data_IF_829065050905
#
_entry.id   IF_829065050905
#
_cell.length_a   1.000
_cell.length_b   1.000
_cell.length_c   1.000
_cell.angle_alpha   90.00
_cell.angle_beta   90.00
_cell.angle_gamma   90.00
#
_symmetry.space_group_name_H-M   'P 1'
#
loop_
_entity.id
_entity.type
_entity.pdbx_description
1 polymer ?
#
# COMPACT_ATOMS: atom_id res chain seq x y z
N UNK A 1 -15.53 8.48 49.46
CA UNK A 1 -16.78 9.17 48.83
C UNK A 1 -16.40 9.47 47.69
N UNK A 2 -17.69 9.64 46.67
CA UNK A 2 -17.99 9.49 45.50
C UNK A 2 -17.17 10.73 44.64
N UNK A 3 -16.46 10.75 43.55
CA UNK A 3 -17.45 10.62 42.33
C UNK A 3 -16.66 10.56 41.13
N UNK A 4 -17.29 9.70 40.01
CA UNK A 4 -17.24 9.50 38.98
C UNK A 4 -16.65 10.39 37.44
N UNK A 5 -16.17 10.91 36.63
CA UNK A 5 -16.15 10.94 35.19
C UNK A 5 -15.90 10.31 34.14
N UNK A 6 -16.34 8.89 33.55
CA UNK A 6 -15.70 9.20 32.45
C UNK A 6 -17.16 9.20 31.67
N UNK A 7 -16.10 9.71 30.10
CA UNK A 7 -17.14 10.43 29.23
C UNK A 7 -16.91 9.18 28.10
N UNK A 8 -17.77 8.40 27.83
CA UNK A 8 -17.41 7.89 26.62
C UNK A 8 -18.42 8.76 25.54
N UNK A 9 -17.85 8.57 24.88
CA UNK A 9 -18.08 9.08 23.38
C UNK A 9 -18.55 8.39 21.85
N UNK A 10 -19.90 8.04 22.36
CA UNK A 10 -20.75 7.18 21.38
C UNK A 10 -21.17 8.03 20.00
N UNK A 11 -20.10 8.08 18.58
CA UNK A 11 -20.63 8.60 17.28
C UNK A 11 -21.05 7.69 16.81
N UNK A 12 -22.33 7.53 16.36
CA UNK A 12 -23.00 6.95 15.86
C UNK A 12 -23.76 7.49 14.57
N UNK A 13 -23.29 6.80 13.53
CA UNK A 13 -23.08 7.39 11.72
C UNK A 13 -24.57 6.38 11.58
N UNK A 14 -25.46 7.48 11.35
CA UNK A 14 -26.94 6.71 10.34
C UNK A 14 -26.61 7.28 9.11
N UNK A 15 -26.28 6.75 7.88
CA UNK A 15 -26.62 6.75 6.80
C UNK A 15 -28.24 5.97 6.56
N UNK A 16 -28.91 6.99 5.83
CA UNK A 16 -30.43 6.53 5.39
C UNK A 16 -29.98 6.63 3.90
N UNK A 17 -30.09 5.08 3.22
CA UNK A 17 -30.07 5.32 1.51
C UNK A 17 -31.62 5.57 2.05
N UNK A 18 -32.30 6.13 0.55
CA UNK A 18 -33.27 6.35 -0.09
C UNK A 18 -33.46 4.88 -1.00
N UNK A 19 -34.37 4.28 -0.91
CA UNK A 19 -34.67 3.13 -2.41
C UNK A 19 -35.55 3.92 -3.37
N UNK A 20 -34.98 3.86 -4.34
CA UNK A 20 -35.69 4.42 -5.83
C UNK A 20 -35.27 4.47 -7.03
N UNK A 21 -34.39 2.99 -7.59
CA UNK A 21 -34.50 3.58 -9.25
C UNK A 21 -33.65 2.27 -9.36
N UNK A 22 -33.99 1.41 -10.67
CA UNK A 22 -33.63 0.07 -10.97
C UNK A 22 -32.30 0.69 -12.17
N UNK A 23 -30.75 0.17 -11.32
CA UNK A 23 -30.24 0.71 -12.02
C UNK A 23 -29.55 -0.29 -12.69
N UNK A 24 -29.24 -0.15 -14.02
CA UNK A 24 -28.22 -1.01 -14.76
C UNK A 24 -27.49 -1.91 -14.04
N UNK A 25 -26.76 -3.53 -14.41
CA UNK A 25 -26.22 -4.05 -13.76
C UNK A 25 -24.75 -3.38 -13.18
N UNK A 26 -24.91 -4.07 -12.18
CA UNK A 26 -23.55 -3.91 -11.29
C UNK A 26 -22.08 -3.68 -12.54
N UNK A 27 -21.09 -3.23 -12.05
CA UNK A 27 -19.84 -3.42 -12.10
C UNK A 27 -19.41 -4.83 -11.49
N UNK A 28 -18.84 -6.30 -12.41
CA UNK A 28 -18.86 -7.09 -11.75
C UNK A 28 -17.26 -6.80 -10.46
N UNK A 29 -17.56 -7.74 -9.48
CA UNK A 29 -16.22 -7.50 -8.55
C UNK A 29 -15.36 -8.41 -9.18
N UNK A 30 -13.78 -8.31 -9.10
CA UNK A 30 -12.89 -8.69 -10.16
C UNK A 30 -12.43 -10.04 -9.59
N UNK A 31 -13.33 -10.46 -8.77
CA UNK A 31 -12.90 -12.04 -7.80
C UNK A 31 -12.71 -13.11 -8.67
N UNK A 32 -13.15 -13.07 -10.37
CA UNK A 32 -13.23 -14.31 -11.33
C UNK A 32 -12.80 -13.05 -12.95
N UNK A 33 -11.30 -13.17 -12.98
CA UNK A 33 -11.44 -12.45 -14.48
C UNK A 33 -12.33 -12.95 -15.81
N UNK A 34 -13.10 -12.72 -16.04
CA UNK A 34 -14.21 -13.66 -17.14
C UNK A 34 -12.92 -14.21 -17.68
N UNK A 35 -12.99 -15.34 -18.22
CA UNK A 35 -12.60 -16.24 -19.37
C UNK A 35 -11.03 -15.84 -19.76
N UNK A 36 -10.54 -16.88 -20.42
CA UNK A 36 -9.02 -16.91 -21.29
C UNK A 36 -9.23 -15.91 -22.41
N UNK A 37 -8.46 -15.10 -22.81
CA UNK A 37 -8.33 -13.95 -23.92
C UNK A 37 -8.61 -14.22 -24.31
N UNK A 38 -9.63 -14.96 -25.39
CA UNK A 38 -9.85 -15.45 -26.47
C UNK A 38 -10.48 -14.70 -27.50
N UNK A 39 -9.61 -14.06 -28.16
CA UNK A 39 -9.52 -13.20 -29.67
C UNK A 39 -10.86 -11.92 -29.44
N UNK A 40 -9.87 -10.79 -29.61
CA UNK A 40 -10.69 -9.73 -30.27
C UNK A 40 -11.06 -8.46 -30.08
N UNK A 41 -10.28 -8.48 -28.42
CA UNK A 41 -10.90 -7.12 -27.61
C UNK A 41 -9.55 -5.66 -27.90
N UNK A 42 -9.94 -4.69 -28.45
CA UNK A 42 -9.17 -3.78 -28.61
C UNK A 42 -8.44 -3.29 -27.56
N UNK A 43 -7.08 -3.24 -27.90
CA UNK A 43 -5.70 -2.56 -27.65
C UNK A 43 -6.37 -1.20 -26.81
N UNK A 44 -6.91 -1.10 -25.81
CA UNK A 44 -6.96 0.08 -24.84
C UNK A 44 -6.33 -0.57 -23.67
N UNK A 45 -6.26 -1.85 -23.40
CA UNK A 45 -5.71 -2.83 -22.09
C UNK A 45 -4.16 -2.20 -21.89
N UNK A 46 -3.84 -0.70 -22.03
CA UNK A 46 -2.71 -0.53 -22.26
C UNK A 46 -2.31 0.19 -20.49
N UNK A 47 -3.42 0.48 -19.93
CA UNK A 47 -3.68 1.84 -19.12
C UNK A 47 -3.49 1.41 -17.95
N UNK A 48 -2.93 1.60 -16.98
CA UNK A 48 -2.83 2.01 -15.75
C UNK A 48 -4.29 2.10 -15.29
N UNK A 49 -4.73 1.10 -14.49
CA UNK A 49 -6.27 1.57 -13.76
C UNK A 49 -6.04 1.35 -11.91
N UNK A 50 -6.92 2.28 -11.48
CA UNK A 50 -7.00 2.09 -10.09
C UNK A 50 -8.79 1.26 -9.36
N UNK A 51 -8.01 -0.12 -9.27
CA UNK A 51 -8.68 -1.21 -8.70
C UNK A 51 -9.37 -0.32 -7.41
N UNK A 52 -10.53 -0.34 -6.84
CA UNK A 52 -11.25 -0.25 -5.66
C UNK A 52 -10.06 -1.51 -4.16
N UNK A 53 -9.59 -0.56 -3.65
CA UNK A 53 -8.93 -1.88 -2.29
C UNK A 53 -8.42 -2.48 -2.47
N UNK A 54 -7.44 -2.40 -4.14
CA UNK A 54 -6.10 -3.26 -4.90
C UNK A 54 -5.12 -1.69 -4.78
N UNK A 55 -5.57 -1.05 -5.00
CA UNK A 55 -4.59 -0.11 -5.78
C UNK A 55 -4.21 0.52 -7.31
N UNK A 56 -3.23 1.03 -7.95
CA UNK A 56 -3.05 0.85 -9.54
C UNK A 56 -2.47 -0.33 -9.57
N UNK A 57 -3.00 -1.41 -10.94
CA UNK A 57 -2.50 -2.08 -11.33
C UNK A 57 -2.66 -1.97 -13.03
N UNK A 58 -2.25 -3.76 -13.71
CA UNK A 58 -2.30 -3.68 -15.10
C UNK A 58 -2.22 -5.36 -15.50
N UNK A 59 -3.08 -6.16 -15.90
CA UNK A 59 -3.21 -7.33 -16.24
C UNK A 59 -2.91 -8.25 -15.50
N UNK A 60 -3.27 -8.04 -13.94
CA UNK A 60 -3.04 -8.89 -12.67
C UNK A 60 -1.53 -8.65 -12.13
N UNK A 61 -1.13 -7.94 -12.55
CA UNK A 61 0.00 -7.01 -11.49
C UNK A 61 -0.22 -5.74 -10.81
N UNK A 62 -0.43 -5.54 -9.84
CA UNK A 62 -0.57 -4.31 -8.61
C UNK A 62 0.40 -4.07 -8.17
N UNK A 63 0.68 -2.54 -7.78
CA UNK A 63 1.52 -2.35 -7.25
C UNK A 63 2.00 -3.10 -5.67
N UNK A 64 0.84 -3.27 -4.79
CA UNK A 64 0.86 -4.09 -3.57
C UNK A 64 0.89 -5.55 -4.77
N UNK A 65 2.03 -6.69 -4.20
CA UNK A 65 2.10 -7.68 -4.95
C UNK A 65 0.83 -9.05 -4.27
N UNK A 66 0.72 -8.59 -2.97
CA UNK A 66 -0.16 -9.34 -2.65
C UNK A 66 -1.57 -9.69 -3.38
N UNK A 67 -1.96 -8.24 -3.97
CA UNK A 67 -3.76 -8.12 -4.89
C UNK A 67 -3.51 -9.12 -6.02
N UNK A 68 -2.28 -9.48 -6.67
CA UNK A 68 -2.45 -10.68 -7.41
C UNK A 68 -3.05 -11.83 -7.21
N UNK A 69 -3.91 -12.05 -8.43
CA UNK A 69 -4.83 -13.25 -8.27
C UNK A 69 -4.53 -14.52 -9.21
N UNK A 70 -4.08 -15.51 -8.99
CA UNK A 70 -3.45 -16.39 -9.85
C UNK A 70 -4.21 -18.05 -9.95
N UNK A 71 -5.25 -17.69 -9.38
CA UNK A 71 -6.59 -18.77 -9.39
C UNK A 71 -7.09 -19.46 -9.85
N UNK A 72 -7.08 -18.72 -11.33
CA UNK A 72 -7.21 -19.10 -12.72
C UNK A 72 -6.24 -20.17 -13.57
N UNK A 73 -4.84 -20.41 -13.01
CA UNK A 73 -4.26 -21.30 -13.56
C UNK A 73 -4.42 -22.55 -12.19
N UNK A 74 -5.15 -22.82 -11.47
CA UNK A 74 -5.57 -23.89 -11.06
C UNK A 74 -6.20 -25.02 -12.20
N UNK A 75 -6.96 -24.38 -13.73
CA UNK A 75 -7.12 -24.95 -14.35
C UNK A 75 -5.96 -25.22 -15.39
N UNK A 76 -4.76 -26.16 -15.23
CA UNK A 76 -3.65 -26.48 -15.74
C UNK A 76 -4.14 -26.38 -17.49
N UNK A 77 -5.16 -25.99 -18.61
CA UNK A 77 -5.67 -25.48 -19.58
C UNK A 77 -4.93 -24.53 -19.56
N UNK A 78 -4.95 -23.51 -18.67
CA UNK A 78 -4.95 -21.90 -18.36
C UNK A 78 -3.47 -21.64 -18.26
N UNK A 79 -2.54 -22.60 -18.25
CA UNK A 79 -1.31 -22.31 -18.33
C UNK A 79 -0.63 -22.29 -19.92
N UNK A 80 -0.26 -21.16 -19.76
CA UNK A 80 0.18 -20.46 -21.38
C UNK A 80 1.85 -20.32 -21.00
N UNK A 81 2.71 -20.03 -20.06
CA UNK A 81 3.56 -18.71 -19.96
C UNK A 81 4.73 -19.68 -19.01
N UNK A 82 5.95 -19.47 -19.07
CA UNK A 82 6.85 -20.41 -18.68
C UNK A 82 6.89 -20.08 -17.02
N UNK A 83 6.78 -19.19 -16.66
CA UNK A 83 6.15 -18.46 -14.98
C UNK A 83 5.06 -19.07 -14.24
N UNK A 84 3.93 -19.54 -15.20
CA UNK A 84 2.97 -19.77 -14.86
C UNK A 84 2.93 -21.07 -13.89
N UNK A 85 3.79 -22.31 -13.68
CA UNK A 85 3.93 -23.27 -12.38
C UNK A 85 4.21 -22.70 -11.60
N UNK A 86 4.98 -21.59 -11.28
CA UNK A 86 5.78 -20.57 -10.12
C UNK A 86 4.50 -19.73 -9.38
N UNK A 87 3.50 -19.30 -10.26
CA UNK A 87 1.87 -18.28 -10.29
C UNK A 87 1.10 -19.32 -9.76
N UNK A 88 1.29 -20.38 -9.51
CA UNK A 88 0.39 -21.68 -8.84
C UNK A 88 0.46 -23.03 -8.52
N UNK A 89 1.21 -22.63 -7.75
CA UNK A 89 1.45 -23.90 -7.15
C UNK A 89 0.73 -25.09 -6.35
N UNK A 90 -0.07 -26.32 -6.56
CA UNK A 90 -1.03 -26.62 -5.66
C UNK A 90 -0.41 -27.43 -4.97
N UNK A 91 -0.93 -27.59 -3.68
CA UNK A 91 -0.16 -28.09 -2.32
C UNK A 91 -1.24 -29.46 -2.12
N UNK A 92 -2.44 -29.56 -2.96
CA UNK A 92 -2.91 -30.95 -2.79
C UNK A 92 -3.89 -31.37 -3.69
N UNK A 93 -4.48 -32.56 -4.45
CA UNK A 93 -5.29 -32.96 -5.18
C UNK A 93 -6.24 -32.01 -5.84
N UNK A 94 -6.90 -31.46 -4.91
CA UNK A 94 -8.05 -30.19 -5.28
C UNK A 94 -7.69 -29.44 -5.71
N UNK A 95 -6.26 -28.75 -5.57
CA UNK A 95 -5.99 -27.09 -5.84
C UNK A 95 -6.47 -26.14 -4.70
N UNK A 96 -7.30 -27.01 -4.03
CA UNK A 96 -7.95 -25.85 -2.39
C UNK A 96 -6.53 -25.37 -1.40
N UNK A 97 -5.77 -25.57 -1.66
CA UNK A 97 -4.61 -25.30 -0.98
C UNK A 97 -3.36 -25.13 -1.98
N UNK A 98 -3.41 -23.63 -2.55
CA UNK A 98 -2.00 -23.34 -3.26
C UNK A 98 -1.11 -22.23 -3.14
N UNK A 99 -0.08 -22.06 -3.27
CA UNK A 99 1.05 -21.41 -3.48
C UNK A 99 1.65 -20.18 -4.43
N UNK A 100 1.30 -19.17 -4.62
CA UNK A 100 1.58 -18.29 -5.89
C UNK A 100 3.21 -17.58 -5.00
N UNK A 101 3.87 -17.65 -6.02
CA UNK A 101 5.02 -16.87 -6.22
C UNK A 101 4.88 -15.51 -6.82
N UNK A 102 6.13 -14.72 -6.54
CA UNK A 102 6.07 -13.28 -7.05
C UNK A 102 7.41 -12.89 -6.58
N UNK A 103 7.92 -11.85 -7.56
CA UNK A 103 9.53 -11.38 -7.36
C UNK A 103 9.69 -10.10 -8.20
N UNK A 104 10.28 -9.53 -7.59
CA UNK A 104 10.93 -7.82 -8.03
C UNK A 104 12.49 -7.85 -8.44
N UNK A 105 13.38 -7.95 -9.08
CA UNK A 105 14.72 -7.61 -9.25
C UNK A 105 14.31 -5.88 -10.34
N UNK A 106 15.34 -4.79 -9.81
CA UNK A 106 15.21 -3.77 -9.87
C UNK A 106 16.40 -3.07 -9.58
N UNK A 107 17.24 -2.20 -10.89
CA UNK A 107 18.30 -1.36 -10.69
C UNK A 107 17.70 -0.20 -10.59
N UNK A 108 18.22 0.77 -10.87
CA UNK A 108 18.01 2.49 -10.51
C UNK A 108 19.32 3.06 -10.33
N UNK A 109 19.43 4.26 -11.32
CA UNK A 109 20.48 5.21 -11.10
C UNK A 109 19.69 6.36 -11.36
N UNK A 110 20.11 7.36 -9.81
CA UNK A 110 19.60 8.60 -9.91
C UNK A 110 20.58 9.62 -9.45
N UNK A 111 20.82 10.17 -10.53
CA UNK A 111 21.63 11.53 -10.54
C UNK A 111 21.05 12.67 -10.04
N UNK A 112 22.01 13.33 -9.23
CA UNK A 112 21.31 15.09 -9.07
C UNK A 112 22.59 15.65 -9.00
N UNK A 113 21.86 16.77 -10.01
CA UNK A 113 22.64 17.88 -10.09
C UNK A 113 21.87 19.16 -9.54
N UNK A 114 23.27 20.20 -9.08
CA UNK A 114 22.83 21.40 -8.89
C UNK A 114 21.76 21.54 -7.77
N UNK A 115 21.38 20.45 -6.73
CA UNK A 115 20.37 20.66 -5.91
C UNK A 115 19.91 22.06 -4.92
N UNK A 116 18.96 22.03 -5.34
CA UNK A 116 17.92 23.19 -4.33
C UNK A 116 18.52 24.22 -5.28
N UNK A 117 18.64 24.37 -6.65
CA UNK A 117 19.35 25.42 -7.83
C UNK A 117 20.55 25.95 -7.61
N UNK A 118 21.25 25.11 -6.57
CA UNK A 118 22.63 25.94 -6.08
C UNK A 118 22.70 26.66 -5.52
N UNK A 119 21.44 27.48 -4.97
CA UNK A 119 21.54 28.75 -4.00
C UNK A 119 21.50 27.98 -2.14
N UNK A 120 20.99 26.78 -2.02
CA UNK A 120 21.40 26.14 -0.86
C UNK A 120 21.41 24.87 -0.28
N UNK A 121 22.71 24.43 0.45
CA UNK A 121 22.96 23.15 1.00
C UNK A 121 22.15 22.19 1.72
N UNK A 122 21.14 23.19 2.18
CA UNK A 122 19.84 22.39 2.82
C UNK A 122 18.89 23.61 3.05
N UNK A 123 17.53 23.17 3.00
CA UNK A 123 16.13 23.54 3.43
C UNK A 123 15.47 23.28 4.26
N UNK A 124 15.30 23.66 5.21
CA UNK A 124 14.78 23.19 6.46
C UNK A 124 13.27 23.84 6.71
N UNK A 125 12.03 23.30 6.50
CA UNK A 125 10.50 23.83 6.77
C UNK A 125 10.58 24.27 7.89
N UNK A 126 9.60 25.85 8.08
CA UNK A 126 9.29 26.50 9.35
C UNK A 126 8.60 25.56 9.99
N UNK A 127 8.92 25.74 10.98
CA UNK A 127 8.67 24.56 12.33
C UNK A 127 6.70 25.26 12.66
N UNK A 128 6.77 26.65 12.26
CA UNK A 128 5.49 26.99 12.47
C UNK A 128 4.96 27.59 11.25
N UNK A 129 3.20 27.32 10.85
CA UNK A 129 2.30 27.66 9.52
C UNK A 129 2.63 28.86 9.52
N UNK A 130 3.01 29.54 8.38
CA UNK A 130 3.51 30.39 7.59
C UNK A 130 4.97 30.91 7.83
N UNK A 131 5.58 30.26 8.77
CA UNK A 131 6.86 30.58 8.77
C UNK A 131 7.63 30.25 7.73
N UNK A 132 9.32 31.41 7.72
CA UNK A 132 10.01 30.85 6.52
C UNK A 132 10.55 30.26 6.40
N UNK A 133 11.14 28.99 5.38
CA UNK A 133 12.12 28.22 5.50
C UNK A 133 13.20 28.62 5.98
N UNK A 134 13.95 27.79 6.73
CA UNK A 134 15.81 28.24 7.05
C UNK A 134 16.69 27.80 5.58
N UNK A 135 17.50 28.47 4.54
CA UNK A 135 18.28 27.55 3.54
C UNK A 135 19.31 28.02 4.68
N UNK A 136 20.52 27.01 4.63
CA UNK A 136 21.62 27.22 4.85
C UNK A 136 22.63 27.25 3.49
N UNK A 137 23.36 28.67 3.89
CA UNK A 137 23.93 28.71 2.53
C UNK A 137 24.78 28.01 1.56
N UNK A 138 24.62 27.59 0.68
CA UNK A 138 25.39 27.09 -0.09
C UNK A 138 26.91 26.74 -0.19
N UNK A 139 27.22 26.07 0.46
CA UNK A 139 29.09 26.17 0.53
C UNK A 139 29.76 25.22 -0.47
N UNK A 140 28.85 24.73 -1.39
CA UNK A 140 29.12 23.27 -2.22
C UNK A 140 28.19 22.77 -3.20
N UNK A 141 28.42 23.00 -4.89
CA UNK A 141 27.42 22.30 -5.67
C UNK A 141 27.26 21.02 -4.93
N UNK A 142 25.65 20.75 -4.59
CA UNK A 142 25.22 19.87 -4.40
C UNK A 142 24.89 18.73 -5.02
N UNK A 143 25.93 17.85 -5.62
CA UNK A 143 25.60 16.96 -6.71
C UNK A 143 25.63 15.28 -5.76
N UNK A 144 24.89 14.19 -6.70
CA UNK A 144 25.19 12.70 -6.07
C UNK A 144 24.91 11.73 -6.83
N UNK A 145 25.12 11.04 -7.09
CA UNK A 145 25.31 9.47 -8.08
C UNK A 145 24.95 8.69 -7.15
N UNK A 146 23.56 8.07 -7.43
CA UNK A 146 23.12 6.63 -6.37
C UNK A 146 22.88 5.70 -7.09
N UNK A 147 23.53 4.17 -7.00
CA UNK A 147 23.43 3.49 -7.44
C UNK A 147 22.10 2.33 -6.61
N UNK A 148 21.25 2.28 -7.26
CA UNK A 148 20.20 1.22 -6.48
C UNK A 148 19.54 0.14 -7.05
N UNK A 149 19.56 -0.94 -5.83
CA UNK A 149 19.19 -2.44 -6.24
C UNK A 149 18.20 -2.63 -5.21
N UNK A 150 17.09 -3.26 -5.89
CA UNK A 150 16.40 -4.02 -5.36
C UNK A 150 16.08 -5.50 -5.69
N UNK A 151 15.61 -6.39 -4.49
CA UNK A 151 15.29 -7.56 -4.80
C UNK A 151 14.43 -8.01 -4.57
N UNK A 152 12.71 -8.22 -4.81
CA UNK A 152 12.07 -8.82 -3.71
C UNK A 152 11.66 -10.38 -4.49
N UNK A 153 11.36 -10.74 -3.16
CA UNK A 153 10.53 -12.53 -3.28
C UNK A 153 9.42 -12.36 -2.52
N UNK A 154 8.20 -12.82 -2.98
CA UNK A 154 6.59 -12.89 -1.90
C UNK A 154 6.01 -14.29 -2.40
N UNK A 155 5.28 -15.04 -0.94
CA UNK A 155 4.76 -15.99 -1.36
C UNK A 155 3.18 -15.56 -1.35
N UNK A 156 2.35 -16.38 -1.57
CA UNK A 156 0.63 -16.05 -0.90
C UNK A 156 0.27 -17.29 -0.71
N UNK A 157 0.11 -17.75 0.22
CA UNK A 157 -0.15 -19.19 0.34
C UNK A 157 -1.80 -19.25 0.70
N UNK A 158 -2.72 -19.72 0.01
CA UNK A 158 -3.80 -20.49 0.37
C UNK A 158 -4.46 -21.46 0.97
N UNK A 159 -5.11 -21.28 1.91
CA UNK A 159 -5.74 -22.41 2.72
C UNK A 159 -6.72 -22.68 2.77
N UNK A 160 -7.69 -23.13 1.35
CA UNK A 160 -9.15 -22.93 1.40
C UNK A 160 -9.51 -21.90 0.71
N UNK A 161 -10.66 -21.44 0.96
CA UNK A 161 -11.61 -20.71 0.12
C UNK A 161 -11.49 -18.81 1.28
N UNK A 162 -11.51 -19.68 2.53
CA UNK A 162 -11.54 -18.56 3.26
C UNK A 162 -9.90 -17.73 4.15
N UNK A 163 -8.91 -18.14 4.28
CA UNK A 163 -7.99 -18.10 4.93
C UNK A 163 -6.63 -18.07 3.73
N UNK A 164 -5.63 -17.08 4.26
CA UNK A 164 -4.32 -17.04 3.32
C UNK A 164 -3.54 -16.34 3.85
N UNK A 165 -2.00 -16.36 3.71
CA UNK A 165 -0.87 -16.03 4.12
C UNK A 165 0.13 -15.17 3.10
N UNK A 166 -0.31 -14.11 3.18
CA UNK A 166 1.29 -13.82 2.48
C UNK A 166 2.20 -13.46 3.34
N UNK A 167 3.78 -13.16 2.72
CA UNK A 167 4.87 -12.56 2.92
C UNK A 167 6.06 -12.38 1.85
N UNK A 168 6.83 -11.10 2.05
CA UNK A 168 7.47 -10.94 1.48
C UNK A 168 9.20 -10.03 1.91
N UNK A 169 10.47 -10.50 1.17
CA UNK A 169 11.17 -10.09 1.58
C UNK A 169 12.33 -9.60 0.80
N UNK A 170 12.42 -8.31 1.34
CA UNK A 170 13.05 -7.47 0.30
C UNK A 170 14.59 -7.15 0.63
N UNK A 171 15.69 -7.26 -0.48
CA UNK A 171 16.74 -6.85 0.01
C UNK A 171 17.36 -5.49 -0.83
N UNK A 172 17.54 -4.28 0.06
CA UNK A 172 17.74 -2.94 -0.63
C UNK A 172 19.39 -3.13 -0.55
N UNK A 173 19.88 -2.34 -2.00
CA UNK A 173 20.95 -1.38 -1.66
C UNK A 173 21.27 -0.32 -2.48
N UNK A 174 22.17 0.36 -1.89
CA UNK A 174 22.13 1.90 -2.54
C UNK A 174 23.96 2.26 -1.87
N UNK A 175 24.39 2.63 -3.16
CA UNK A 175 25.80 2.79 -3.30
C UNK A 175 25.54 4.11 -3.98
N UNK A 176 27.31 4.52 -4.60
CA UNK A 176 27.31 5.45 -5.47
C UNK A 176 28.79 6.73 -5.08
N UNK A 177 28.44 8.17 -5.49
CA UNK A 177 29.33 9.15 -5.00
C UNK A 177 28.31 9.98 -4.36
N UNK A 178 29.26 10.30 -3.32
CA UNK A 178 28.53 11.61 -2.48
C UNK A 178 26.62 10.84 -2.05
N UNK A 179 26.55 10.16 -1.50
CA UNK A 179 25.95 9.19 -1.03
C UNK A 179 25.25 9.76 0.46
N UNK A 180 26.00 10.79 1.04
CA UNK A 180 25.61 11.03 1.93
C UNK A 180 26.08 10.63 3.22
N UNK A 181 26.35 11.27 4.53
CA UNK A 181 27.12 10.28 5.87
C UNK A 181 25.58 8.99 6.23
N UNK A 182 24.93 9.09 5.92
CA UNK A 182 23.76 8.17 6.47
C UNK A 182 22.81 7.51 5.42
N UNK A 183 22.71 6.39 5.19
CA UNK A 183 21.44 5.54 3.84
C UNK A 183 20.56 4.87 4.91
N UNK A 184 19.08 5.91 4.67
CA UNK A 184 17.87 5.15 5.28
C UNK A 184 17.56 3.77 5.53
N UNK A 185 17.30 3.14 6.06
CA UNK A 185 17.18 1.60 6.38
C UNK A 185 16.23 1.22 4.75
N UNK A 186 15.01 2.12 4.57
CA UNK A 186 13.93 1.59 3.41
C UNK A 186 15.07 1.87 2.24
N UNK A 187 16.55 2.27 1.82
CA UNK A 187 17.01 2.31 0.99
C UNK A 187 17.99 1.68 0.94
N UNK A 188 18.41 1.37 2.11
CA UNK A 188 19.96 -0.28 2.26
C UNK A 188 18.96 -0.70 3.19
N UNK A 189 19.14 -2.47 3.25
CA UNK A 189 18.77 -3.50 4.17
C UNK A 189 19.29 -4.70 3.61
N UNK A 190 19.96 -5.17 4.38
CA UNK A 190 20.41 -6.51 4.01
C UNK A 190 18.87 -7.63 3.96
N UNK A 191 18.30 -7.43 4.59
CA UNK A 191 17.03 -8.03 4.44
C UNK A 191 16.04 -7.67 5.51
N UNK A 192 14.85 -7.15 4.77
CA UNK A 192 13.81 -6.61 5.20
C UNK A 192 12.27 -7.76 5.20
N UNK A 193 11.09 -7.77 6.56
CA UNK A 193 10.10 -7.99 5.47
C UNK A 193 9.29 -7.03 5.53
N UNK A 194 8.98 -6.49 4.34
CA UNK A 194 7.91 -5.52 3.44
C UNK A 194 6.56 -6.08 4.08
N UNK A 195 6.08 -7.13 3.07
CA UNK A 195 4.59 -7.34 3.94
C UNK A 195 4.14 -9.05 4.70
N UNK A 196 3.96 -8.85 5.74
CA UNK A 196 3.65 -10.54 6.23
C UNK A 196 2.46 -10.30 6.53
N UNK A 197 1.19 -10.90 6.55
CA UNK A 197 0.42 -10.95 7.19
C UNK A 197 -0.52 -12.25 7.05
N UNK A 198 -1.25 -12.49 7.96
CA UNK A 198 -2.71 -13.62 7.63
C UNK A 198 -4.06 -12.46 7.56
N UNK A 199 -5.01 -13.04 6.32
CA UNK A 199 -5.96 -12.99 6.45
C UNK A 199 -7.07 -13.57 6.23
N UNK A 200 -7.96 -13.29 6.92
CA UNK A 200 -9.57 -14.34 6.61
C UNK A 200 -10.56 -13.87 6.44
N UNK A 201 -11.58 -14.24 5.08
CA UNK A 201 -12.37 -13.54 4.28
C UNK A 201 -13.17 -14.01 4.34
N UNK A 202 -14.92 -14.10 3.90
CA UNK A 202 -15.50 -14.54 2.92
C UNK A 202 -16.69 -14.08 2.88
N UNK A 203 -17.63 -14.58 2.04
CA UNK A 203 -19.03 -14.08 2.01
C UNK A 203 -19.93 -14.07 3.14
N UNK A 204 -20.54 -12.88 4.06
CA UNK A 204 -21.01 -12.80 4.89
C UNK A 204 -21.87 -11.89 5.09
N UNK A 205 -23.46 -12.48 4.64
CA UNK A 205 -24.58 -12.18 4.07
C UNK A 205 -24.40 -11.66 2.54
N UNK A 206 -24.53 -10.38 2.81
CA UNK A 206 -24.59 -9.40 0.91
C UNK A 206 -23.14 -9.20 0.51
N UNK A 207 -22.22 -9.32 1.55
CA UNK A 207 -20.92 -8.67 1.12
C UNK A 207 -19.57 -9.44 0.91
N UNK A 208 -18.73 -9.89 0.72
CA UNK A 208 -17.61 -9.97 1.02
C UNK A 208 -17.00 -9.53 1.81
N UNK A 209 -16.91 -10.19 3.38
CA UNK A 209 -15.79 -9.21 4.27
C UNK A 209 -14.49 -10.13 4.99
N UNK A 210 -13.65 -9.39 5.03
CA UNK A 210 -12.72 -9.83 5.58
C UNK A 210 -11.99 -9.24 6.76
N UNK A 211 -10.57 -9.60 7.58
CA UNK A 211 -9.86 -9.17 8.27
C UNK A 211 -8.60 -9.62 8.54
N UNK A 212 -7.30 -9.11 7.99
CA UNK A 212 -5.78 -8.89 8.12
C UNK A 212 -5.03 -8.41 9.18
N UNK A 213 -4.38 -9.11 9.21
CA UNK A 213 -3.57 -8.59 10.31
C UNK A 213 -2.04 -9.34 10.13
N UNK A 214 -1.30 -8.02 10.48
CA UNK A 214 0.37 -8.26 10.42
C UNK A 214 0.86 -6.89 10.04
N UNK A 215 2.18 -7.06 9.02
CA UNK A 215 2.87 -6.23 8.86
C UNK A 215 2.34 -6.08 7.05
N UNK A 216 1.60 -5.12 6.08
CA UNK A 216 1.65 -4.51 4.90
C UNK A 216 1.95 -3.24 4.78
N UNK A 217 1.88 -2.76 3.55
CA UNK A 217 1.96 -1.73 2.50
C UNK A 217 0.43 -1.42 2.73
N UNK A 218 0.16 -0.24 2.39
CA UNK A 218 -1.40 0.31 2.23
C UNK A 218 -0.82 1.20 0.98
N UNK A 219 -2.44 0.86 0.15
CA UNK A 219 -2.80 2.03 -0.98
C UNK A 219 -4.36 2.47 -0.85
N UNK A 220 -4.38 3.75 -0.54
CA UNK A 220 -5.60 4.17 -0.23
C UNK A 220 -5.95 5.36 -1.50
N UNK A 221 -6.89 5.42 -2.50
CA UNK A 221 -7.78 6.31 -3.25
C UNK A 221 -6.27 6.41 -4.67
N UNK A 222 -6.44 7.51 -4.85
CA UNK A 222 -5.49 7.86 -6.38
C UNK A 222 -4.06 8.24 -6.28
N UNK A 223 -3.38 7.72 -5.21
CA UNK A 223 -1.77 7.62 -4.92
C UNK A 223 -1.74 9.48 -4.08
N UNK A 224 -2.05 10.22 -3.60
CA UNK A 224 -2.43 11.49 -2.92
C UNK A 224 -2.53 11.26 -1.57
N UNK A 225 -3.16 10.15 -1.28
CA UNK A 225 -3.78 9.99 0.25
C UNK A 225 -2.83 9.11 1.18
N UNK A 226 -2.84 7.51 1.06
CA UNK A 226 -1.82 7.27 2.09
C UNK A 226 -1.17 6.03 1.12
N UNK A 227 0.09 5.67 0.91
CA UNK A 227 0.39 4.79 0.65
C UNK A 227 1.90 4.53 0.43
N UNK A 228 2.25 3.65 0.20
CA UNK A 228 3.96 3.28 0.05
C UNK A 228 4.13 3.74 -0.62
N UNK A 229 5.75 4.84 -0.83
CA UNK A 229 6.29 5.22 -1.76
C UNK A 229 6.90 3.69 -2.34
N UNK A 230 6.86 3.13 -3.38
CA UNK A 230 7.36 2.55 -4.47
C UNK A 230 9.07 2.55 -5.13
N UNK A 231 9.22 4.08 -4.77
CA UNK A 231 10.86 4.13 -5.84
C UNK A 231 11.78 4.31 -4.36
N UNK A 232 11.65 4.27 -3.37
CA UNK A 232 12.72 3.58 -2.59
C UNK A 232 13.35 2.22 -2.57
N UNK A 233 13.91 1.49 -1.95
CA UNK A 233 14.67 -0.15 -2.38
C UNK A 233 13.37 -0.52 -1.62
N UNK A 234 12.92 -0.19 -0.27
CA UNK A 234 12.42 -0.86 0.42
C UNK A 234 10.57 -0.28 0.30
N UNK A 235 10.13 -0.32 -0.47
CA UNK A 235 8.55 0.03 -0.22
C UNK A 235 8.50 0.80 0.68
N UNK A 236 7.74 2.30 1.09
CA UNK A 236 7.84 2.59 2.66
C UNK A 236 6.71 4.22 2.48
N UNK A 237 5.89 3.97 3.40
CA UNK A 237 5.69 3.38 4.97
C UNK A 237 4.97 2.52 4.46
N UNK A 238 5.31 0.99 5.72
CA UNK A 238 4.36 0.43 5.65
C UNK A 238 4.55 0.32 7.45
N UNK A 239 3.32 -0.93 7.79
CA UNK A 239 2.21 -1.00 9.22
C UNK A 239 2.59 -2.17 9.43
N UNK A 240 2.45 -1.90 11.16
CA UNK A 240 2.07 -2.96 11.49
C UNK A 240 0.64 -2.97 11.93
N UNK A 241 -0.12 -4.00 12.06
CA UNK A 241 -1.47 -4.03 12.32
C UNK A 241 -2.42 -4.75 11.87
N UNK A 242 -4.01 -4.12 11.78
CA UNK A 242 -5.13 -4.36 11.55
C UNK A 242 -6.08 -3.64 10.61
N UNK A 243 -6.46 -4.76 9.90
CA UNK A 243 -7.31 -4.35 8.96
C UNK A 243 -8.47 -5.25 8.56
N UNK A 244 -9.78 -4.89 8.83
CA UNK A 244 -11.28 -5.01 8.78
C UNK A 244 -12.40 -4.33 7.35
N UNK A 245 -12.72 -5.30 6.44
CA UNK A 245 -13.39 -4.44 5.37
C UNK A 245 -14.44 -5.52 5.20
N UNK A 246 -15.21 -4.58 4.37
CA UNK A 246 -16.64 -4.73 4.12
C UNK A 246 -16.63 -4.67 2.54
N UNK A 247 -16.98 -5.38 1.02
CA UNK A 247 -17.29 -4.99 -0.13
C UNK A 247 -18.48 -5.81 -0.71
N UNK A 248 -19.00 -4.38 -1.25
CA UNK A 248 -20.38 -5.15 -1.71
C UNK A 248 -20.46 -4.67 -3.18
N UNK A 249 -19.28 -4.93 -3.52
CA UNK A 249 -19.24 -4.89 -5.45
C UNK A 249 -19.22 -3.23 -5.60
N UNK A 250 -19.89 -2.57 -5.67
CA UNK A 250 -19.81 -0.91 -6.30
C UNK A 250 -19.38 -0.52 -4.70
N UNK A 251 -19.13 -0.65 -3.80
CA UNK A 251 -19.15 0.14 -2.05
C UNK A 251 -18.46 -0.99 -1.48
N UNK A 252 -17.34 -0.16 -1.07
CA UNK A 252 -16.15 -0.60 0.36
C UNK A 252 -15.98 0.13 1.08
N UNK A 253 -15.89 -0.58 2.35
CA UNK A 253 -15.53 0.51 3.30
C UNK A 253 -14.37 -0.53 4.35
N UNK A 254 -13.08 0.18 4.48
CA UNK A 254 -12.50 -0.63 5.15
C UNK A 254 -12.04 0.46 6.56
N UNK A 255 -11.72 -0.53 7.69
CA UNK A 255 -11.08 0.20 9.14
C UNK A 255 -10.18 -0.31 9.87
N UNK A 256 -9.22 0.32 10.05
CA UNK A 256 -7.65 0.32 10.13
C UNK A 256 -7.44 0.76 11.70
N UNK A 257 -6.33 0.29 12.51
CA UNK A 257 -5.23 0.63 13.28
C UNK A 257 -3.93 0.03 13.19
N UNK A 258 -3.45 1.10 13.00
CA UNK A 258 -1.56 0.61 12.60
C UNK A 258 -1.06 1.32 13.44
N UNK A 259 0.62 0.51 12.98
CA UNK A 259 1.76 1.46 14.09
C UNK A 259 2.77 1.17 12.74
N UNK A 260 3.47 2.33 12.62
CA UNK A 260 4.73 2.72 11.45
C UNK A 260 5.81 1.68 11.36
N UNK A 261 6.03 0.67 10.65
CA UNK A 261 7.08 -0.05 10.76
C UNK A 261 8.61 0.93 10.36
N UNK A 262 9.73 0.97 11.87
CA UNK A 262 11.10 1.61 11.21
C UNK A 262 11.68 0.67 10.40
N UNK A 263 12.03 0.96 9.31
CA UNK A 263 13.70 -0.12 8.56
C UNK A 263 14.60 0.25 9.09
N UNK A 264 15.18 -1.05 9.44
CA UNK A 264 16.36 -0.84 9.75
C UNK A 264 17.69 -1.89 9.43
N UNK A 265 18.74 -1.39 8.92
CA UNK A 265 19.54 -2.34 8.07
C UNK A 265 20.46 -2.89 8.93
N UNK A 266 20.00 -4.34 8.32
CA UNK A 266 19.97 -5.61 8.63
C UNK A 266 19.45 -6.93 7.85
N UNK A 267 19.49 -8.41 9.22
CA UNK A 267 18.58 -9.15 8.62
C UNK A 267 17.46 -9.46 9.78
N UNK A 268 16.49 -8.99 9.26
CA UNK A 268 14.64 -9.06 9.47
C UNK A 268 14.98 -7.74 11.55
N UNK A 269 15.29 -6.70 10.96
CA UNK A 269 15.51 -5.90 12.13
C UNK A 269 14.73 -4.93 12.30
N UNK A 270 13.72 -4.92 11.51
CA UNK A 270 12.49 -3.99 11.22
C UNK A 270 11.71 -3.75 12.57
N UNK A 271 11.59 -2.78 13.22
CA UNK A 271 10.93 -2.21 14.00
C UNK A 271 9.12 -1.96 14.00
N UNK A 272 8.35 -2.44 14.43
CA UNK A 272 7.27 -1.79 14.52
C UNK A 272 7.28 -0.34 15.95
N UNK A 273 7.05 0.55 15.34
CA UNK A 273 6.90 1.96 15.58
C UNK A 273 4.91 2.33 16.56
N UNK A 274 5.06 1.73 17.82
CA UNK A 274 4.01 2.69 18.69
C UNK A 274 3.96 3.98 19.34
N UNK A 275 4.84 4.36 18.61
CA UNK A 275 4.98 6.27 18.41
C UNK A 275 4.41 6.73 17.57
N UNK A 276 4.30 6.06 16.13
CA UNK A 276 3.83 6.66 15.10
C UNK A 276 2.57 5.87 14.52
N UNK A 277 1.12 5.98 14.58
CA UNK A 277 0.33 5.31 14.56
C UNK A 277 -0.77 6.14 13.37
N UNK A 278 -1.52 5.47 12.98
CA UNK A 278 -2.38 5.31 11.85
C UNK A 278 -3.50 4.57 11.71
N UNK A 279 -4.74 5.01 11.73
CA UNK A 279 -6.19 4.43 12.07
C UNK A 279 -7.28 5.46 11.49
N UNK A 280 -8.47 4.63 11.10
CA UNK A 280 -9.02 5.50 10.23
C UNK A 280 -10.27 4.46 9.81
N UNK A 281 -10.75 5.19 8.52
CA UNK A 281 -11.85 4.44 8.22
C UNK A 281 -11.99 5.05 6.69
N UNK A 282 -11.88 4.32 5.59
CA UNK A 282 -11.82 4.42 4.02
C UNK A 282 -13.07 3.88 3.45
N UNK A 283 -13.96 4.43 2.75
CA UNK A 283 -14.85 3.86 1.72
C UNK A 283 -14.33 4.43 0.58
N UNK A 284 -15.37 3.77 0.14
CA UNK A 284 -14.86 3.85 -1.60
C UNK A 284 -15.94 3.31 -2.62
N UNK A 285 -16.79 4.10 -3.42
CA UNK A 285 -17.85 3.96 -3.90
C UNK A 285 -17.61 4.21 -5.72
N UNK A 286 -17.86 3.46 -6.50
CA UNK A 286 -17.83 3.49 -8.41
C UNK A 286 -19.13 3.86 -8.32
N UNK A 287 -19.21 5.48 -9.01
CA UNK A 287 -20.40 5.96 -9.71
C UNK A 287 -20.30 5.03 -10.72
N UNK A 288 -21.68 5.15 -10.99
CA UNK A 288 -22.37 4.43 -12.74
C UNK A 288 -21.63 5.28 -13.52
N UNK A 289 -21.18 4.45 -14.46
CA UNK A 289 -20.25 4.82 -15.64
C UNK A 289 -21.03 5.90 -16.57
N UNK A 290 -20.41 7.00 -16.73
CA UNK A 290 -20.95 8.35 -17.50
C UNK A 290 -19.94 8.10 -18.91
N UNK A 291 -20.21 8.81 -19.58
CA UNK A 291 -19.90 8.50 -21.14
C UNK A 291 -20.17 10.27 -21.32
N UNK A 292 -19.45 11.33 -20.91
CA UNK A 292 -19.27 12.58 -21.13
C UNK A 292 -18.75 12.71 -22.53
N UNK A 293 -18.85 13.51 -23.62
CA UNK A 293 -18.14 13.47 -24.59
C UNK A 293 -17.75 12.82 -25.53
N UNK A 294 -18.52 11.49 -25.09
CA UNK A 294 -18.10 10.20 -26.07
C UNK A 294 -16.86 9.51 -25.42
N UNK A 295 -16.41 9.84 -24.11
CA UNK A 295 -15.05 9.40 -23.24
C UNK A 295 -16.01 8.38 -22.03
N UNK A 296 -15.24 7.49 -21.90
CA UNK A 296 -15.67 6.77 -20.41
C UNK A 296 -14.84 7.06 -19.61
N UNK A 297 -16.14 7.52 -18.74
CA UNK A 297 -15.50 8.24 -17.37
C UNK A 297 -15.41 7.31 -16.41
N UNK A 298 -14.65 6.43 -16.02
CA UNK A 298 -14.60 5.99 -14.36
C UNK A 298 -14.40 7.28 -13.06
N UNK A 299 -15.55 7.32 -12.32
CA UNK A 299 -15.32 7.74 -11.19
C UNK A 299 -15.36 7.28 -10.29
N UNK A 300 -15.16 7.17 -8.49
CA UNK A 300 -15.34 7.44 -7.64
C UNK A 300 -15.75 8.62 -6.91
N UNK A 301 -15.99 7.93 -4.92
CA UNK A 301 -16.47 8.70 -3.81
C UNK A 301 -15.83 8.33 -3.54
N UNK A 302 -14.77 8.49 -2.54
CA UNK A 302 -13.63 8.34 -1.49
C UNK A 302 -13.88 9.21 -0.33
N UNK A 303 -15.27 8.85 0.67
CA UNK A 303 -14.69 9.21 1.48
C UNK A 303 -14.11 8.70 2.66
N UNK A 304 -13.42 9.64 3.54
CA UNK A 304 -12.33 8.82 4.26
C UNK A 304 -11.84 9.76 6.22
N UNK A 305 -11.51 9.25 6.96
CA UNK A 305 -10.93 9.64 8.07
C UNK A 305 -9.86 9.21 8.63
N UNK A 306 -8.85 9.87 9.03
CA UNK A 306 -7.71 9.70 8.85
C UNK A 306 -7.30 10.06 10.51
N UNK A 307 -6.96 9.38 11.62
CA UNK A 307 -5.92 9.72 12.55
C UNK A 307 -4.63 9.58 12.62
N UNK A 308 -3.70 10.62 12.63
CA UNK A 308 -2.41 10.26 13.09
C UNK A 308 -2.14 10.76 13.91
N UNK A 309 -0.98 9.83 14.50
CA UNK A 309 -0.44 10.46 15.75
C UNK A 309 1.07 10.11 15.60
N UNK A 310 1.79 10.85 16.07
CA UNK A 310 3.34 10.99 16.18
C UNK A 310 3.94 11.39 17.72
N UNK A 311 4.56 10.85 18.19
CA UNK A 311 5.52 11.48 19.14
C UNK A 311 6.82 12.22 18.87
N UNK A 312 6.69 13.26 19.49
CA UNK A 312 7.78 14.62 19.36
C UNK A 312 9.17 13.43 18.88
N UNK A 313 9.54 12.37 19.45
CA UNK A 313 10.25 11.41 19.65
C UNK A 313 10.53 10.36 18.73
N UNK A 314 9.38 10.39 17.72
CA UNK A 314 9.16 9.39 16.54
C UNK A 314 10.18 8.92 15.57
N UNK A 315 11.64 9.30 16.39
CA UNK A 315 13.04 8.47 15.19
C UNK A 315 14.25 8.55 16.12
N UNK A 316 13.70 8.65 17.82
CA UNK A 316 14.39 8.89 18.67
C UNK A 316 14.99 10.18 19.08
N UNK A 317 15.67 10.22 20.31
CA UNK A 317 16.17 11.67 21.06
C UNK A 317 16.72 12.64 19.35
N UNK A 318 16.47 13.55 19.12
CA UNK A 318 17.44 14.29 18.34
C UNK A 318 16.37 14.19 16.86
N UNK A 319 14.70 14.03 16.33
CA UNK A 319 14.32 14.00 15.22
C UNK A 319 13.80 15.59 15.04
N UNK A 320 13.72 16.55 16.06
CA UNK A 320 13.93 17.66 15.74
C UNK A 320 12.50 18.78 14.73
N UNK A 321 11.57 17.77 14.68
CA UNK A 321 10.39 18.52 13.99
C UNK A 321 9.43 19.61 14.75
N UNK A 322 9.44 19.09 16.32
CA UNK A 322 8.51 20.16 17.42
C UNK A 322 9.33 20.62 18.50
N UNK A 323 8.77 21.71 18.87
CA UNK A 323 9.84 22.48 19.47
C UNK A 323 9.46 21.62 21.05
N UNK A 324 10.35 21.87 21.50
CA UNK A 324 10.82 20.57 22.66
C UNK A 324 10.99 21.39 24.18
N UNK A 325 10.32 22.71 24.36
CA UNK A 325 10.18 23.38 25.17
C UNK A 325 8.64 23.43 25.89
N UNK A 326 7.92 23.05 25.41
CA UNK A 326 6.33 22.96 26.08
C UNK A 326 5.96 22.16 27.14
N UNK A 327 5.93 22.44 28.47
CA UNK A 327 6.15 21.81 30.00
C UNK A 327 4.43 21.57 30.02
#
# INVERSE_FOLDING_TARGET
MRSRYCRTLAIGFAFLIGTGGRAALAQESPELPSKARTEGESTTEDQIRFYKGKGPGRGNSYVERYEEDYSYLRDPARSSDFFDPFKFIPLGADGEVNLTLNGEARFRYDGTDHRNFAIATAATPARTAGGRPTLTPATEVSTNQLYKQRYALGADLHLGPNVRFYADLYHGQQTGHRVGPTIPGNQRDALGLVNGFGEVYGILGDAKTGFRAGRQEIFFGNNLQVRANVSTNLPSPVFDGFRAYRDWGPARVDAFAYNLVQFVDGILQDRDNPHVNLWGVYGSYDLPKAVPLGLEARTSLEPFYLGWRASPFAGGRGAGIYNDRAC
#
